data_IF_722226156084
#
_entry.id   IF_722226156084
#
_cell.length_a   1.000
_cell.length_b   1.000
_cell.length_c   1.000
_cell.angle_alpha   90.00
_cell.angle_beta   90.00
_cell.angle_gamma   90.00
#
_symmetry.space_group_name_H-M   'P 1'
#
loop_
_entity.id
_entity.type
_entity.pdbx_description
1 polymer ?
#
# COMPACT_ATOMS: atom_id res chain seq x y z
N UNK A 1 4.74 2.89 28.96
CA UNK A 1 3.76 2.54 27.61
C UNK A 1 4.41 3.12 26.18
N UNK A 2 4.69 2.17 25.36
CA UNK A 2 5.09 2.19 23.62
C UNK A 2 3.58 1.96 23.17
N UNK A 3 2.90 3.01 22.63
CA UNK A 3 1.68 3.37 21.72
C UNK A 3 2.46 3.08 20.11
N UNK A 4 1.76 2.50 19.46
CA UNK A 4 2.28 2.09 18.15
C UNK A 4 1.94 3.41 17.11
N UNK A 5 3.07 4.73 17.53
CA UNK A 5 3.17 5.89 16.76
C UNK A 5 2.87 5.61 15.51
N UNK A 6 2.57 4.87 14.16
CA UNK A 6 2.72 4.91 12.80
C UNK A 6 1.68 4.28 12.47
N UNK A 7 0.77 5.37 12.03
CA UNK A 7 0.15 5.15 11.04
C UNK A 7 0.55 5.53 9.64
N UNK A 8 0.99 4.67 9.16
CA UNK A 8 2.01 5.09 7.67
C UNK A 8 1.11 5.00 6.85
N UNK A 9 0.83 5.48 5.31
CA UNK A 9 0.61 5.83 4.15
C UNK A 9 1.18 5.93 2.87
N UNK A 10 1.56 4.80 2.62
CA UNK A 10 2.58 4.34 1.54
C UNK A 10 1.64 4.45 -0.35
N UNK A 11 1.54 5.13 -0.85
CA UNK A 11 0.81 5.04 -2.22
C UNK A 11 0.52 3.63 -2.92
N UNK A 12 1.04 3.04 -2.16
CA UNK A 12 0.56 1.24 -2.50
C UNK A 12 -0.54 0.55 -1.39
N UNK A 13 -0.09 1.27 -0.27
CA UNK A 13 -0.59 0.45 1.20
C UNK A 13 -1.28 1.73 1.87
N UNK A 14 -2.56 2.20 2.28
CA UNK A 14 -2.79 2.88 3.51
C UNK A 14 -3.66 1.69 4.35
N UNK A 15 -2.52 1.78 5.52
CA UNK A 15 -3.11 1.24 6.77
C UNK A 15 -4.31 1.67 6.93
N UNK A 16 -5.63 1.06 6.91
CA UNK A 16 -6.66 1.10 7.76
C UNK A 16 -8.07 0.39 7.71
N UNK A 17 -8.56 -0.11 8.46
CA UNK A 17 -9.58 -0.97 8.51
C UNK A 17 -9.52 -2.30 8.95
N UNK A 18 -10.40 -3.93 8.86
CA UNK A 18 -10.70 -4.80 8.94
C UNK A 18 -9.81 -5.50 8.59
N UNK A 19 -8.87 -5.11 7.39
CA UNK A 19 -8.14 -5.86 6.49
C UNK A 19 -6.35 -5.54 7.46
N UNK A 20 -6.12 -4.83 8.73
CA UNK A 20 -4.93 -4.84 9.18
C UNK A 20 -5.17 -5.79 10.43
N UNK A 21 -4.57 -6.53 10.95
CA UNK A 21 -3.88 -7.22 11.53
C UNK A 21 -2.88 -6.76 12.44
N UNK A 22 -2.99 -6.17 13.96
CA UNK A 22 -2.09 -5.49 14.81
C UNK A 22 -1.58 -6.61 16.04
N UNK A 23 -0.80 -6.99 15.51
CA UNK A 23 0.22 -8.22 17.02
C UNK A 23 1.29 -7.48 17.50
N UNK A 24 0.74 -6.64 19.33
CA UNK A 24 1.45 -5.86 19.58
C UNK A 24 2.81 -6.92 20.54
N UNK A 25 2.70 -8.01 20.70
CA UNK A 25 3.54 -9.19 21.28
C UNK A 25 4.55 -9.75 20.45
N UNK A 26 3.69 -9.63 19.01
CA UNK A 26 4.78 -10.48 18.05
C UNK A 26 5.91 -8.84 17.06
N UNK A 27 5.20 -7.71 17.51
CA UNK A 27 5.46 -6.94 17.24
C UNK A 27 5.36 -6.88 15.29
N UNK A 28 3.60 -7.15 15.23
CA UNK A 28 3.99 -7.45 13.29
C UNK A 28 2.39 -6.81 13.18
N UNK A 29 2.51 -6.09 11.58
CA UNK A 29 1.05 -5.92 11.08
C UNK A 29 1.08 -7.25 10.18
N UNK A 30 -0.02 -7.38 10.05
CA UNK A 30 -0.88 -7.86 8.75
C UNK A 30 -1.71 -7.35 8.02
N UNK A 31 -1.35 -7.13 6.74
CA UNK A 31 -2.37 -6.11 5.77
C UNK A 31 -2.18 -6.60 4.33
N UNK A 32 -3.66 -7.15 4.09
CA UNK A 32 -4.32 -7.60 3.16
C UNK A 32 -4.02 -6.43 1.88
N UNK A 33 -3.50 -6.64 0.47
CA UNK A 33 -3.41 -5.67 -0.58
C UNK A 33 -5.40 -5.69 -1.24
N UNK A 34 -5.75 -6.62 -0.66
CA UNK A 34 -7.29 -6.44 -1.37
C UNK A 34 -8.09 -5.01 -1.09
N UNK A 35 -7.71 -4.82 0.50
CA UNK A 35 -8.23 -3.71 1.00
C UNK A 35 -8.63 -2.17 -0.05
N UNK A 36 -9.38 -1.41 0.74
CA UNK A 36 -9.55 -0.20 -0.09
C UNK A 36 -9.13 0.65 0.01
N UNK A 37 -7.42 0.62 0.81
CA UNK A 37 -6.47 1.26 1.34
C UNK A 37 -6.03 1.02 0.30
N UNK A 38 -5.65 0.11 -1.17
CA UNK A 38 -4.91 0.16 -2.03
C UNK A 38 -4.90 1.40 -3.33
N UNK A 39 -4.36 2.28 -3.53
CA UNK A 39 -4.03 2.67 -4.64
C UNK A 39 -3.81 2.29 -5.87
N UNK A 40 -4.83 1.95 -6.49
CA UNK A 40 -4.67 1.05 -7.69
C UNK A 40 -3.72 2.03 -8.75
N UNK A 41 -2.97 1.03 -9.27
CA UNK A 41 -2.46 1.57 -10.52
C UNK A 41 -3.70 0.77 -11.54
N UNK A 42 -4.01 2.19 -12.22
CA UNK A 42 -4.96 2.28 -13.36
C UNK A 42 -4.73 1.16 -14.50
N UNK A 43 -4.38 0.32 -14.46
CA UNK A 43 -3.53 -0.51 -15.72
C UNK A 43 -4.07 -2.20 -16.13
N UNK A 44 -3.60 -2.47 -17.08
CA UNK A 44 -4.51 -3.83 -17.28
C UNK A 44 -3.71 -4.71 -16.44
N UNK A 45 -2.23 -4.57 -16.51
CA UNK A 45 -1.54 -5.15 -15.43
C UNK A 45 -1.62 -5.49 -13.90
N UNK A 46 -2.40 -4.37 -13.41
CA UNK A 46 -2.21 -4.03 -12.28
C UNK A 46 -4.30 -5.10 -12.06
N UNK A 47 -4.65 -4.60 -12.72
CA UNK A 47 -6.34 -5.37 -12.59
C UNK A 47 -6.16 -6.89 -12.89
N UNK A 48 -4.78 -7.48 -13.29
CA UNK A 48 -4.52 -8.84 -13.09
C UNK A 48 -4.21 -8.87 -12.06
N UNK A 49 -3.38 -8.40 -11.53
CA UNK A 49 -2.57 -8.37 -9.97
C UNK A 49 -3.67 -8.82 -9.11
N UNK A 50 -5.05 -8.11 -9.54
CA UNK A 50 -5.79 -7.55 -8.53
C UNK A 50 -6.24 -8.66 -8.31
N UNK A 51 -7.69 -9.44 -9.62
CA UNK A 51 -7.84 -10.70 -9.51
C UNK A 51 -7.36 -11.90 -8.73
N UNK A 52 -5.72 -11.94 -9.15
CA UNK A 52 -4.77 -12.53 -8.24
C UNK A 52 -5.21 -12.59 -6.98
N UNK A 53 -5.04 -11.94 -6.33
CA UNK A 53 -4.58 -11.29 -4.81
C UNK A 53 -6.40 -11.46 -4.39
N UNK A 54 -7.17 -11.31 -4.99
CA UNK A 54 -8.72 -11.71 -4.46
C UNK A 54 -8.84 -13.13 -4.19
N UNK A 55 -8.31 -13.69 -4.82
CA UNK A 55 -8.45 -15.16 -5.35
C UNK A 55 -7.13 -15.59 -4.46
N UNK A 56 -6.10 -15.80 -4.37
CA UNK A 56 -5.37 -15.85 -3.00
C UNK A 56 -4.95 -14.93 -1.98
N UNK A 57 -5.68 -14.49 -1.63
CA UNK A 57 -5.69 -13.44 -0.80
C UNK A 57 -4.49 -12.74 -0.17
N UNK A 58 -3.75 -12.09 -1.43
CA UNK A 58 -2.08 -10.93 -1.01
C UNK A 58 -2.24 -10.25 0.14
N UNK A 59 -1.25 -10.42 0.83
CA UNK A 59 -0.90 -9.38 1.93
C UNK A 59 0.53 -9.43 2.00
N UNK A 60 0.87 -8.75 3.14
CA UNK A 60 2.27 -8.32 3.57
C UNK A 60 2.30 -8.46 4.92
N UNK A 61 3.24 -9.24 5.73
CA UNK A 61 3.33 -9.33 7.11
C UNK A 61 4.24 -8.37 7.24
N UNK A 62 4.42 -7.28 7.91
CA UNK A 62 5.42 -6.16 8.29
C UNK A 62 5.60 -6.72 9.62
N UNK A 63 6.82 -7.14 9.71
CA UNK A 63 7.81 -7.28 11.13
C UNK A 63 8.53 -5.74 11.42
N UNK A 64 8.20 -5.67 13.01
CA UNK A 64 8.76 -4.12 13.50
C UNK A 64 9.98 -4.89 14.16
N UNK A 65 10.80 -4.32 14.32
CA UNK A 65 12.45 -4.16 15.12
C UNK A 65 11.52 -3.93 16.98
N UNK A 66 12.28 -3.54 18.06
CA UNK A 66 11.61 -3.77 19.24
C UNK A 66 11.05 -2.09 19.51
N UNK A 67 12.05 -1.62 18.62
CA UNK A 67 11.71 0.16 19.12
C UNK A 67 10.78 0.74 17.92
N UNK A 68 10.69 0.18 17.07
CA UNK A 68 9.64 0.28 15.68
C UNK A 68 10.30 0.95 15.05
N UNK A 69 11.63 1.06 15.30
CA UNK A 69 12.63 2.02 14.12
C UNK A 69 12.85 1.63 12.66
N UNK A 70 12.75 0.29 12.60
CA UNK A 70 12.67 -0.74 11.55
C UNK A 70 11.88 -1.83 11.04
N UNK A 71 11.53 -1.91 9.73
CA UNK A 71 10.74 -2.83 9.99
C UNK A 71 11.16 -3.84 8.09
N UNK A 72 10.85 -5.24 8.16
CA UNK A 72 10.91 -6.05 7.25
C UNK A 72 9.09 -6.75 6.67
N UNK A 73 9.30 -5.86 5.64
CA UNK A 73 7.88 -6.20 4.94
C UNK A 73 8.20 -7.37 3.92
N UNK A 74 7.22 -8.68 4.22
CA UNK A 74 7.20 -9.78 3.49
C UNK A 74 5.93 -10.10 2.83
N UNK A 75 6.23 -10.22 1.23
CA UNK A 75 4.70 -10.52 0.79
C UNK A 75 4.39 -12.08 1.33
N UNK A 76 3.21 -11.85 1.01
CA UNK A 76 2.86 -13.39 0.94
C UNK A 76 1.29 -13.77 0.28
N UNK A 77 0.70 -14.65 0.13
CA UNK A 77 -0.67 -15.31 -0.57
C UNK A 77 -0.89 -16.47 0.22
N UNK A 78 -2.34 -16.61 0.61
CA UNK A 78 -3.27 -17.88 1.07
C UNK A 78 -3.68 -18.29 -0.30
N UNK A 79 -2.97 -19.49 -0.55
CA UNK A 79 -3.54 -20.76 -1.35
C UNK A 79 -4.34 -21.40 -0.91
N UNK A 80 -5.45 -21.89 -1.34
CA UNK A 80 -6.38 -22.23 -1.09
C UNK A 80 -5.29 -23.99 -1.07
N UNK A 81 -6.09 -25.11 0.24
CA UNK A 81 -5.55 -26.33 0.61
C UNK A 81 -4.17 -25.86 0.98
N UNK A 82 -2.80 -24.81 0.35
CA UNK A 82 -1.79 -24.95 1.15
C UNK A 82 -1.46 -24.09 2.62
N UNK A 83 -2.65 -23.13 2.25
CA UNK A 83 -2.56 -21.72 3.15
C UNK A 83 -1.86 -20.94 3.03
N UNK A 84 -0.91 -20.34 4.23
CA UNK A 84 -0.03 -19.11 3.97
C UNK A 84 1.37 -19.40 3.16
N UNK A 85 1.40 -18.68 2.26
CA UNK A 85 2.99 -19.26 1.61
C UNK A 85 3.52 -17.55 1.36
N UNK A 86 4.60 -17.62 2.09
CA UNK A 86 5.94 -16.59 2.23
C UNK A 86 6.32 -16.46 0.26
N UNK A 87 6.44 -14.95 -0.11
CA UNK A 87 6.99 -14.66 -1.16
C UNK A 87 8.79 -14.96 -0.56
N UNK A 88 9.32 -15.81 -1.71
CA UNK A 88 10.76 -15.60 -0.90
C UNK A 88 11.61 -14.40 -1.39
N UNK A 89 12.07 -13.40 -0.45
CA UNK A 89 12.47 -12.21 -0.35
C UNK A 89 13.61 -12.06 -1.53
N UNK A 90 14.23 -13.11 -2.17
CA UNK A 90 15.17 -12.98 -3.27
C UNK A 90 14.34 -12.47 -4.70
N UNK A 91 13.21 -12.94 -4.41
CA UNK A 91 11.96 -12.31 -5.76
C UNK A 91 11.51 -11.04 -5.21
N UNK A 92 11.44 -10.67 -4.23
CA UNK A 92 10.45 -9.63 -3.57
C UNK A 92 11.17 -9.21 -2.23
N UNK A 93 11.65 -8.21 -1.98
CA UNK A 93 11.73 -7.66 -0.55
C UNK A 93 11.47 -6.24 -0.26
N UNK A 94 10.78 -5.76 0.60
CA UNK A 94 10.85 -4.47 1.00
C UNK A 94 11.33 -4.18 2.54
N UNK A 95 11.56 -3.16 2.61
CA UNK A 95 12.00 -3.10 4.37
C UNK A 95 11.92 -1.38 4.32
N UNK A 96 11.40 -1.29 5.99
CA UNK A 96 10.90 0.58 6.44
C UNK A 96 11.77 0.87 7.57
N UNK A 97 12.17 1.95 7.22
CA UNK A 97 13.10 2.65 7.98
C UNK A 97 12.16 3.77 8.45
N UNK A 98 11.89 4.26 9.86
CA UNK A 98 11.79 5.72 10.80
C UNK A 98 12.70 6.64 10.80
N UNK A 99 12.61 7.84 9.85
CA UNK A 99 13.00 9.04 9.64
C UNK A 99 12.91 9.35 11.29
N UNK A 100 13.90 10.64 11.70
CA UNK A 100 13.82 11.37 12.40
C UNK A 100 12.70 12.47 11.93
N UNK A 101 11.81 13.17 13.02
CA UNK A 101 10.58 14.02 12.83
C UNK A 101 11.25 15.30 12.39
N UNK A 102 11.22 15.55 11.21
CA UNK A 102 11.55 16.78 11.14
C UNK A 102 10.20 18.00 10.81
N UNK A 103 9.42 18.52 12.18
CA UNK A 103 8.50 18.98 12.20
C UNK A 103 8.93 20.28 11.68
N UNK A 104 9.75 20.99 11.52
CA UNK A 104 9.59 22.21 11.40
C UNK A 104 9.12 23.17 10.26
N UNK A 105 9.18 22.78 9.06
CA UNK A 105 8.87 23.01 7.67
C UNK A 105 8.04 22.49 7.09
N UNK A 106 6.93 21.14 7.59
CA UNK A 106 6.15 20.33 7.08
C UNK A 106 4.10 21.00 7.50
N UNK A 107 3.79 21.06 7.03
CA UNK A 107 3.27 20.39 5.23
C UNK A 107 4.55 21.47 4.18
N UNK A 108 4.96 20.65 3.67
CA UNK A 108 5.41 21.48 2.32
C UNK A 108 4.73 22.47 1.20
N UNK A 109 4.95 23.85 1.06
CA UNK A 109 4.31 24.44 0.08
C UNK A 109 3.84 24.05 -1.06
N UNK A 110 2.71 24.29 -2.07
CA UNK A 110 2.17 24.12 -2.86
C UNK A 110 2.96 23.95 -3.93
N UNK A 111 3.35 22.93 -4.50
CA UNK A 111 4.71 23.23 -5.48
C UNK A 111 5.84 22.56 -5.39
N UNK A 112 5.68 22.50 -4.09
CA UNK A 112 7.30 21.94 -3.69
C UNK A 112 7.52 20.69 -4.16
N UNK A 113 9.40 20.57 -4.74
CA UNK A 113 9.63 19.31 -5.00
C UNK A 113 9.43 17.93 -4.46
N UNK A 114 9.55 16.68 -5.15
CA UNK A 114 9.61 15.26 -4.59
C UNK A 114 10.65 15.29 -3.09
N UNK A 115 11.76 16.17 -3.77
CA UNK A 115 12.98 16.34 -2.31
C UNK A 115 12.69 17.50 -1.50
N UNK A 116 11.76 18.14 -1.24
CA UNK A 116 11.47 18.98 -0.28
C UNK A 116 9.99 18.20 0.18
N UNK A 117 9.21 17.73 -0.22
CA UNK A 117 8.05 16.87 0.52
C UNK A 117 9.07 15.53 0.69
N UNK A 118 9.95 14.76 0.28
CA UNK A 118 10.60 13.61 1.38
C UNK A 118 11.01 14.19 2.72
N UNK A 119 11.30 15.12 3.16
CA UNK A 119 11.36 15.75 4.59
C UNK A 119 10.81 15.75 5.43
N UNK A 120 9.50 15.67 4.70
CA UNK A 120 8.65 15.93 5.80
C UNK A 120 7.71 13.92 5.63
N UNK A 121 8.35 13.36 5.28
CA UNK A 121 7.99 12.00 5.64
C UNK A 121 8.82 11.23 7.31
N UNK A 122 7.96 10.86 7.37
CA UNK A 122 7.85 9.89 8.86
C UNK A 122 8.62 8.73 9.02
N UNK A 123 8.76 8.55 7.27
CA UNK A 123 9.57 6.75 7.26
C UNK A 123 9.92 6.70 5.61
N UNK A 124 11.10 6.18 5.51
CA UNK A 124 10.97 5.34 3.95
C UNK A 124 11.04 3.97 4.10
N UNK A 125 10.43 3.73 2.66
CA UNK A 125 10.23 2.57 2.52
C UNK A 125 11.12 2.07 0.79
N UNK A 126 12.29 0.96 1.72
CA UNK A 126 13.22 0.95 0.24
C UNK A 126 12.55 -0.51 -0.34
N UNK A 127 12.20 -0.76 -1.58
CA UNK A 127 11.49 -1.72 -2.08
C UNK A 127 12.67 -2.23 -3.74
N UNK A 128 12.50 -3.63 -2.84
CA UNK A 128 13.53 -3.93 -4.35
C UNK A 128 12.62 -5.71 -4.78
N UNK A 129 12.91 -5.83 -6.36
CA UNK A 129 12.31 -6.65 -7.01
C UNK A 129 13.37 -7.65 -8.00
N UNK A 130 12.98 -8.75 -8.30
CA UNK A 130 14.00 -9.61 -9.19
C UNK A 130 12.99 -8.96 -10.56
N UNK A 131 14.24 -8.27 -11.08
CA UNK A 131 14.06 -8.48 -12.84
C UNK A 131 15.33 -9.12 -13.35
N UNK A 132 15.22 -9.59 -14.61
CA UNK A 132 16.37 -10.08 -15.46
C UNK A 132 16.88 -9.39 -15.84
N UNK A 133 16.29 -8.19 -16.58
CA UNK A 133 17.42 -7.00 -16.66
C UNK A 133 16.30 -5.71 -17.00
N UNK A 134 17.48 -4.20 -17.07
CA UNK A 134 18.55 -4.15 -16.20
C UNK A 134 18.45 -3.96 -14.94
N UNK A 135 19.48 -3.89 -13.97
CA UNK A 135 19.26 -4.07 -12.52
C UNK A 135 18.86 -2.67 -11.26
N UNK A 136 19.32 -1.33 -12.44
CA UNK A 136 18.35 -0.19 -11.83
C UNK A 136 16.98 0.01 -11.81
N UNK A 137 16.48 -0.60 -12.54
CA UNK A 137 14.47 -0.91 -12.21
C UNK A 137 14.38 -1.66 -11.52
N UNK A 138 14.98 -2.32 -10.19
CA UNK A 138 14.96 -3.07 -9.41
C UNK A 138 14.44 -2.92 -8.54
N UNK A 139 14.62 -1.52 -8.35
CA UNK A 139 14.91 -0.81 -6.74
C UNK A 139 13.64 0.82 -6.72
N UNK A 140 12.58 0.90 -5.94
CA UNK A 140 12.40 2.16 -5.72
C UNK A 140 11.88 2.37 -4.28
N UNK A 141 12.04 3.64 -4.37
CA UNK A 141 12.09 4.37 -2.88
C UNK A 141 10.76 5.26 -2.52
N UNK A 142 9.56 4.63 -1.66
CA UNK A 142 8.36 5.19 -0.96
C UNK A 142 9.21 5.98 0.00
N UNK A 143 8.50 7.34 0.40
CA UNK A 143 8.61 8.25 1.54
C UNK A 143 6.79 7.77 2.27
N UNK A 144 7.27 8.13 3.21
CA UNK A 144 5.67 7.07 4.25
C UNK A 144 5.51 8.04 5.03
N UNK A 145 4.30 8.92 4.89
CA UNK A 145 3.66 10.14 5.83
C UNK A 145 2.59 9.35 6.71
N UNK A 146 2.88 10.18 8.17
CA UNK A 146 1.87 10.34 9.04
C UNK A 146 0.41 11.08 8.85
N UNK A 147 0.12 10.44 8.85
CA UNK A 147 -1.59 10.77 8.31
C UNK A 147 -2.63 11.10 9.28
N UNK A 148 -2.28 9.97 10.25
CA UNK A 148 -3.28 9.68 11.16
C UNK A 148 -2.53 9.48 12.93
N UNK A 149 -3.23 10.25 14.02
CA UNK A 149 -2.71 9.68 15.13
C UNK A 149 -2.47 7.96 15.77
N UNK A 150 -2.28 8.23 17.15
CA UNK A 150 -2.50 6.95 17.46
C UNK A 150 -4.06 6.29 18.01
N UNK A 151 -5.06 7.52 17.86
CA UNK A 151 -6.12 7.20 18.08
C UNK A 151 -6.88 7.34 17.06
N UNK A 152 -6.02 6.79 15.46
CA UNK A 152 -6.79 7.07 14.25
C UNK A 152 -7.68 8.03 14.07
N UNK A 153 -6.91 9.61 14.44
CA UNK A 153 -8.06 10.62 14.47
C UNK A 153 -6.93 11.06 13.22
N UNK A 154 -7.07 11.78 12.16
CA UNK A 154 -6.77 12.53 11.01
C UNK A 154 -5.98 13.75 11.76
N UNK A 155 -4.14 13.51 11.10
CA UNK A 155 -3.87 14.84 11.44
C UNK A 155 -3.22 16.26 10.43
N UNK A 156 -3.77 16.90 10.78
CA UNK A 156 -3.94 18.03 9.65
C UNK A 156 -2.77 18.71 9.37
N UNK A 157 -2.55 19.10 8.36
CA UNK A 157 -3.08 19.34 6.78
C UNK A 157 -2.75 18.07 6.41
N UNK A 158 -2.27 17.12 6.53
CA UNK A 158 -1.37 16.12 5.57
C UNK A 158 -2.37 15.00 5.43
N UNK A 159 -3.27 14.41 6.14
CA UNK A 159 -4.66 14.14 5.95
C UNK A 159 -5.35 14.62 4.46
N UNK A 160 -5.58 16.06 4.33
CA UNK A 160 -6.30 16.60 3.16
C UNK A 160 -5.49 16.64 1.83
N UNK A 161 -4.07 16.51 2.06
CA UNK A 161 -3.13 16.33 1.10
C UNK A 161 -3.00 14.95 0.54
N UNK A 162 -3.13 13.73 1.07
CA UNK A 162 -3.64 12.42 0.76
C UNK A 162 -4.83 12.11 0.04
N UNK A 163 -6.00 12.95 0.67
CA UNK A 163 -7.30 12.55 0.22
C UNK A 163 -7.10 12.83 -1.01
N UNK A 164 -6.65 14.58 -0.88
CA UNK A 164 -6.70 15.28 -2.53
C UNK A 164 -5.95 14.36 -3.47
N UNK A 165 -4.69 14.09 -3.34
CA UNK A 165 -3.92 13.16 -4.11
C UNK A 165 -5.04 11.39 -4.14
N UNK A 166 -5.25 10.57 -3.38
CA UNK A 166 -5.69 9.59 -3.36
C UNK A 166 -7.34 9.48 -4.10
N UNK A 167 -8.37 11.01 -3.94
CA UNK A 167 -9.18 11.07 -5.01
C UNK A 167 -8.90 11.37 -6.30
N UNK A 168 -7.42 11.89 -6.98
CA UNK A 168 -7.04 12.19 -8.33
C UNK A 168 -6.52 11.02 -8.70
N UNK A 169 -5.79 9.88 -8.12
CA UNK A 169 -4.86 8.89 -8.65
C UNK A 169 -5.97 7.97 -8.53
N UNK A 170 -6.97 7.62 -7.99
CA UNK A 170 -8.11 6.50 -7.54
C UNK A 170 -9.19 6.04 -8.56
N UNK A 171 -9.21 6.63 -9.79
CA UNK A 171 -9.98 6.70 -10.76
C UNK A 171 -9.75 5.84 -11.71
N UNK A 172 -10.98 4.68 -11.65
CA UNK A 172 -10.39 3.35 -12.47
C UNK A 172 -10.47 3.71 -14.03
N UNK A 173 -9.31 2.98 -14.46
CA UNK A 173 -9.32 3.25 -16.04
C UNK A 173 -10.81 2.24 -16.52
N UNK A 174 -11.06 2.96 -17.67
CA UNK A 174 -12.31 1.86 -18.18
C UNK A 174 -11.90 1.40 -19.14
N UNK A 175 -10.97 1.71 -20.08
CA UNK A 175 -10.17 1.23 -21.29
C UNK A 175 -9.53 -0.13 -21.10
N UNK A 176 -8.53 -0.24 -19.70
CA UNK A 176 -8.04 -0.80 -19.29
C UNK A 176 -8.40 -2.33 -18.68
N UNK A 177 -9.96 -1.47 -17.75
CA UNK A 177 -10.65 -2.73 -17.09
C UNK A 177 -11.60 -3.43 -18.72
N UNK A 178 -12.10 -2.98 -19.80
CA UNK A 178 -12.47 -3.41 -21.13
C UNK A 178 -11.87 -4.66 -21.59
N UNK A 179 -10.46 -3.93 -21.74
CA UNK A 179 -9.26 -4.86 -22.18
C UNK A 179 -9.13 -6.17 -21.18
N UNK A 180 -9.24 -5.94 -19.96
CA UNK A 180 -8.88 -7.10 -19.38
C UNK A 180 -10.27 -8.13 -19.24
N UNK A 181 -11.16 -7.43 -18.97
CA UNK A 181 -12.72 -8.65 -18.76
C UNK A 181 -13.49 -8.30 -19.99
N UNK A 182 -13.17 -7.92 -20.84
CA UNK A 182 -14.28 -8.07 -22.00
C UNK A 182 -15.44 -7.53 -22.25
N UNK A 183 -15.67 -6.59 -21.13
CA UNK A 183 -16.94 -5.77 -21.07
C UNK A 183 -16.81 -4.44 -20.54
N UNK A 184 -17.13 -3.50 -21.11
CA UNK A 184 -17.72 -1.82 -20.42
C UNK A 184 -17.72 -2.16 -19.41
N UNK A 185 -17.04 -0.79 -18.39
CA UNK A 185 -16.93 -0.54 -17.00
C UNK A 185 -18.43 -0.44 -17.05
N UNK A 186 -18.97 -0.42 -15.69
CA UNK A 186 -20.50 0.19 -15.46
C UNK A 186 -20.22 2.02 -15.00
N UNK A 187 -21.23 2.51 -15.50
CA UNK A 187 -21.09 3.96 -15.63
C UNK A 187 -21.13 4.68 -13.86
N UNK A 188 -21.41 3.92 -13.11
CA UNK A 188 -21.92 3.79 -11.58
C UNK A 188 -20.04 3.18 -11.44
N UNK A 189 -19.52 2.55 -12.04
CA UNK A 189 -18.52 1.54 -11.00
C UNK A 189 -16.93 3.16 -10.38
N UNK A 190 -17.56 3.19 -8.68
CA UNK A 190 -16.31 4.01 -8.26
C UNK A 190 -15.38 2.94 -7.64
N UNK A 191 -14.33 3.25 -7.32
CA UNK A 191 -12.95 2.67 -6.59
C UNK A 191 -13.68 1.21 -5.93
N UNK A 192 -14.77 1.36 -4.91
CA UNK A 192 -15.25 0.11 -4.33
C UNK A 192 -15.93 -0.83 -5.21
N UNK A 193 -16.11 -0.41 -6.10
CA UNK A 193 -16.98 -1.36 -7.32
C UNK A 193 -16.40 -2.22 -8.07
N UNK A 194 -15.12 -1.87 -8.47
CA UNK A 194 -13.95 -2.35 -9.19
C UNK A 194 -14.41 -3.91 -8.59
N UNK A 195 -13.80 -4.08 -7.50
CA UNK A 195 -13.17 -4.92 -6.43
C UNK A 195 -14.67 -6.12 -6.67
N UNK A 196 -16.00 -5.39 -6.55
CA UNK A 196 -17.09 -6.46 -6.41
C UNK A 196 -16.82 -7.26 -7.68
N UNK A 197 -16.98 -6.09 -9.09
CA UNK A 197 -16.96 -6.62 -9.95
C UNK A 197 -16.05 -7.82 -10.39
N UNK A 198 -14.86 -7.65 -10.27
CA UNK A 198 -13.83 -8.47 -10.56
C UNK A 198 -14.21 -9.51 -9.90
N UNK A 199 -14.65 -10.07 -8.04
CA UNK A 199 -14.63 -11.15 -7.52
C UNK A 199 -15.94 -11.38 -7.89
N UNK A 200 -17.34 -11.23 -8.72
CA UNK A 200 -18.21 -12.20 -9.23
C UNK A 200 -17.76 -12.69 -10.61
N UNK A 201 -17.08 -12.06 -11.36
CA UNK A 201 -16.41 -12.72 -12.84
C UNK A 201 -15.84 -13.81 -12.62
N UNK A 202 -14.75 -13.68 -11.49
CA UNK A 202 -13.99 -14.84 -11.16
C UNK A 202 -14.03 -15.85 -10.74
N UNK A 203 -15.54 -16.41 -10.69
CA UNK A 203 -16.43 -17.27 -9.70
C UNK A 203 -17.51 -17.35 -10.75
N UNK A 204 -17.37 -17.33 -12.00
CA UNK A 204 -18.09 -17.68 -13.05
C UNK A 204 -17.04 -18.68 -13.78
#
# INVERSE_FOLDING_TARGET
STSMDLVFDDLCTSYGGKDLIFDKEKHTVTAFTSGLGWTWFNSKHAYSVLSMCQTMKCGYVIQYNVDYSFASVKPFAMIPAVGQLAIPTALLSFTMTKLPENTKDCPPKAGATKAEVSKCAAGRRDSSWFTPYPPFLNHAVYYIFKIGDEDHNPIQPYFNVYRKFADTTSEPDPQAFKDKFGVDMPAECKRKDVQLIATKNLLR
#
